data_IF_659762082338
#
_entry.id   IF_659762082338
#
_cell.length_a   1.000
_cell.length_b   1.000
_cell.length_c   1.000
_cell.angle_alpha   90.00
_cell.angle_beta   90.00
_cell.angle_gamma   90.00
#
_symmetry.space_group_name_H-M   'P 1'
#
loop_
_entity.id
_entity.type
_entity.pdbx_description
1 polymer ?
#
# COMPACT_ATOMS: atom_id res chain seq x y z
N UNK A 1 23.07 -9.94 7.92
CA UNK A 1 22.07 -11.07 7.81
C UNK A 1 21.43 -10.92 9.50
N UNK A 2 22.30 -11.03 10.54
CA UNK A 2 21.38 -11.17 11.49
C UNK A 2 20.43 -10.25 12.13
N UNK A 3 20.73 -9.02 11.97
CA UNK A 3 20.10 -7.99 11.70
C UNK A 3 18.50 -8.05 11.09
N UNK A 4 18.41 -8.14 10.01
CA UNK A 4 17.68 -8.21 9.14
C UNK A 4 17.00 -9.48 9.65
N UNK A 5 17.22 -10.78 9.76
CA UNK A 5 16.11 -12.34 10.71
C UNK A 5 15.69 -11.91 11.70
N UNK A 6 16.83 -11.13 12.65
CA UNK A 6 15.85 -10.48 14.24
C UNK A 6 14.52 -9.59 13.68
N UNK A 7 14.83 -8.53 13.08
CA UNK A 7 13.87 -7.60 12.68
C UNK A 7 12.60 -8.25 12.25
N UNK A 8 12.80 -9.15 11.74
CA UNK A 8 11.20 -10.00 10.68
C UNK A 8 10.33 -10.97 12.33
N UNK A 9 11.61 -11.04 12.97
CA UNK A 9 11.12 -12.12 14.44
C UNK A 9 10.70 -10.93 15.33
N UNK A 10 10.92 -10.33 15.74
CA UNK A 10 10.40 -9.20 16.89
C UNK A 10 9.25 -8.19 16.32
N UNK A 11 9.17 -8.23 14.90
CA UNK A 11 8.22 -7.25 14.17
C UNK A 11 6.97 -7.83 13.61
N UNK A 12 7.26 -9.21 13.50
CA UNK A 12 6.10 -10.11 12.99
C UNK A 12 4.45 -9.81 13.15
N UNK A 13 4.30 -9.79 14.71
CA UNK A 13 2.92 -9.32 15.07
C UNK A 13 2.38 -8.28 14.77
N UNK A 14 3.37 -7.03 14.22
CA UNK A 14 2.54 -6.09 13.89
C UNK A 14 2.80 -5.95 12.59
N UNK A 15 3.47 -6.13 11.96
CA UNK A 15 3.80 -6.73 10.33
C UNK A 15 2.02 -7.46 9.94
N UNK A 16 2.03 -8.55 10.56
CA UNK A 16 1.10 -9.31 9.86
C UNK A 16 -0.28 -8.49 10.84
N UNK A 17 -0.53 -7.69 11.53
CA UNK A 17 -1.71 -6.85 11.97
C UNK A 17 -2.01 -5.77 10.87
N UNK A 18 -0.89 -5.16 10.24
CA UNK A 18 -0.51 -4.10 9.02
C UNK A 18 -1.29 -5.27 8.15
N UNK A 19 -1.29 -6.26 7.81
CA UNK A 19 -1.00 -6.77 6.61
C UNK A 19 -2.94 -7.37 6.65
N UNK A 20 -3.52 -7.76 8.16
CA UNK A 20 -4.48 -7.95 8.04
C UNK A 20 -5.79 -6.62 7.88
N UNK A 21 -4.91 -5.41 8.36
CA UNK A 21 -5.85 -4.62 8.61
C UNK A 21 -6.51 -4.09 6.77
N UNK A 22 -5.14 -3.90 6.14
CA UNK A 22 -5.30 -3.79 4.90
C UNK A 22 -6.05 -4.87 4.12
N UNK A 23 -5.51 -5.57 4.02
CA UNK A 23 -6.51 -6.77 3.25
C UNK A 23 -8.07 -7.22 3.62
N UNK A 24 -8.42 -7.53 4.96
CA UNK A 24 -9.91 -6.86 5.06
C UNK A 24 -10.81 -6.39 4.87
N UNK A 25 -10.02 -5.03 4.38
CA UNK A 25 -10.56 -3.72 3.94
C UNK A 25 -10.48 -3.62 2.67
N UNK A 26 -9.83 -4.04 2.10
CA UNK A 26 -9.74 -4.41 0.47
C UNK A 26 -10.65 -5.44 0.37
N UNK A 27 -10.90 -6.27 0.84
CA UNK A 27 -11.84 -7.16 0.45
C UNK A 27 -13.52 -6.92 0.56
N UNK A 28 -13.62 -5.42 1.78
CA UNK A 28 -14.88 -5.10 2.14
C UNK A 28 -14.76 -4.27 0.88
N UNK A 29 -14.00 -3.33 0.51
CA UNK A 29 -13.77 -2.01 -0.85
C UNK A 29 -14.33 -3.39 -1.91
N UNK A 30 -13.55 -4.55 -2.56
CA UNK A 30 -13.95 -5.19 -3.51
C UNK A 30 -15.77 -5.43 -3.40
N UNK A 31 -16.07 -6.48 -1.78
CA UNK A 31 -17.43 -6.88 -1.75
C UNK A 31 -18.52 -6.08 -2.13
N UNK A 32 -18.78 -4.61 -1.08
CA UNK A 32 -19.30 -3.49 -1.41
C UNK A 32 -18.91 -2.87 -2.22
N UNK A 33 -18.41 -2.60 -3.41
CA UNK A 33 -18.15 -2.47 -5.19
C UNK A 33 -19.50 -3.18 -6.07
N UNK A 34 -18.84 -4.33 -5.65
CA UNK A 34 -19.78 -5.56 -6.29
C UNK A 34 -21.37 -5.35 -6.10
N UNK A 35 -21.23 -5.31 -4.46
CA UNK A 35 -23.17 -5.00 -4.80
C UNK A 35 -23.73 -3.89 -5.26
N UNK A 36 -22.94 -2.30 -5.03
CA UNK A 36 -23.64 -1.21 -5.65
C UNK A 36 -23.40 -1.53 -7.22
N UNK A 37 -22.37 -2.07 -7.77
CA UNK A 37 -22.38 -1.87 -9.62
C UNK A 37 -23.28 -2.86 -9.96
N UNK A 38 -23.64 -3.80 -9.10
CA UNK A 38 -24.61 -5.12 -9.47
C UNK A 38 -24.44 -5.76 -10.97
N UNK A 39 -25.08 -4.91 -12.12
CA UNK A 39 -25.64 -5.65 -13.45
C UNK A 39 -24.43 -4.93 -14.47
N UNK A 40 -23.91 -3.50 -14.16
CA UNK A 40 -22.58 -3.31 -14.45
C UNK A 40 -21.42 -3.41 -14.26
N UNK A 41 -21.48 -4.55 -14.15
CA UNK A 41 -20.08 -5.60 -14.03
C UNK A 41 -19.23 -5.21 -15.00
N UNK A 42 -18.28 -5.03 -15.17
CA UNK A 42 -17.06 -5.35 -16.20
C UNK A 42 -17.27 -4.13 -17.13
N UNK A 43 -17.99 -3.27 -16.95
CA UNK A 43 -18.59 -2.05 -18.09
C UNK A 43 -17.43 -1.43 -18.31
N UNK A 44 -16.23 -1.27 -17.47
CA UNK A 44 -14.98 -0.33 -17.96
C UNK A 44 -14.41 -1.18 -19.15
N UNK A 45 -14.08 -2.86 -18.50
CA UNK A 45 -13.54 -3.45 -19.51
C UNK A 45 -14.45 -3.24 -21.19
N UNK A 46 -15.37 -3.73 -20.97
CA UNK A 46 -16.22 -4.10 -22.06
C UNK A 46 -16.52 -2.82 -23.19
N UNK A 47 -16.24 -0.97 -22.24
CA UNK A 47 -15.76 -0.03 -22.96
C UNK A 47 -14.55 0.23 -23.69
N UNK A 48 -13.71 -0.63 -23.08
CA UNK A 48 -12.13 -0.52 -23.15
C UNK A 48 -12.12 -1.45 -24.66
N UNK A 49 -12.96 -2.62 -24.83
CA UNK A 49 -12.71 -3.62 -25.85
C UNK A 49 -13.48 -3.49 -26.82
N UNK A 50 -14.68 -2.24 -26.34
CA UNK A 50 -15.52 -1.82 -27.67
C UNK A 50 -14.93 -0.87 -28.29
N UNK A 51 -14.81 -0.14 -27.99
CA UNK A 51 -14.02 1.52 -28.45
C UNK A 51 -13.16 1.40 -29.79
N UNK A 52 -12.75 0.13 -30.03
CA UNK A 52 -11.77 -0.22 -31.12
C UNK A 52 -10.09 1.26 -31.17
N UNK A 53 -10.37 1.98 -29.88
CA UNK A 53 -9.41 3.03 -30.36
C UNK A 53 -7.85 2.20 -30.05
N UNK A 54 -7.10 2.49 -31.20
CA UNK A 54 -5.73 1.93 -30.84
C UNK A 54 -5.48 3.07 -29.64
N UNK A 55 -5.05 2.56 -28.52
CA UNK A 55 -4.87 3.01 -27.16
C UNK A 55 -3.52 2.78 -27.64
N UNK A 56 -2.29 4.39 -27.83
CA UNK A 56 -1.19 4.44 -27.21
C UNK A 56 -0.34 4.21 -26.36
N UNK A 57 0.90 3.68 -26.27
CA UNK A 57 1.10 3.74 -24.61
C UNK A 57 1.58 4.81 -24.12
N UNK A 58 1.64 5.94 -24.89
CA UNK A 58 1.97 7.08 -24.30
C UNK A 58 0.66 7.52 -23.62
N UNK A 59 -0.52 7.10 -23.83
CA UNK A 59 -2.02 7.80 -23.43
C UNK A 59 -2.16 7.43 -21.84
N UNK A 60 -1.15 6.13 -22.37
CA UNK A 60 -1.42 5.20 -20.17
C UNK A 60 -0.18 5.27 -19.46
N UNK A 61 0.93 5.69 -19.80
CA UNK A 61 2.01 6.06 -19.18
C UNK A 61 1.97 6.90 -18.03
N UNK A 62 2.22 6.74 -17.08
CA UNK A 62 2.49 7.83 -16.04
C UNK A 62 4.16 8.14 -15.70
N UNK A 63 4.50 9.29 -15.09
CA UNK A 63 5.79 9.57 -14.68
C UNK A 63 6.30 8.74 -13.44
N UNK A 64 6.93 7.69 -13.77
CA UNK A 64 7.19 6.58 -12.81
C UNK A 64 7.95 8.27 -11.16
N UNK A 65 8.67 9.28 -11.49
CA UNK A 65 8.83 9.29 -10.35
C UNK A 65 7.48 10.59 -9.39
N UNK A 66 6.37 10.75 -10.49
CA UNK A 66 5.12 11.45 -10.10
C UNK A 66 4.19 10.62 -9.01
N UNK A 67 4.18 9.27 -9.47
CA UNK A 67 3.92 7.87 -9.06
C UNK A 67 4.80 7.55 -7.35
N UNK A 68 6.27 7.70 -7.24
CA UNK A 68 6.96 7.41 -6.60
C UNK A 68 6.59 8.30 -5.31
N UNK A 69 6.19 10.10 -6.03
CA UNK A 69 6.59 11.45 -5.09
C UNK A 69 5.06 11.05 -4.01
N UNK A 70 3.99 10.95 -4.88
CA UNK A 70 2.27 10.88 -4.28
C UNK A 70 2.64 9.76 -3.32
N UNK A 71 2.36 8.43 -3.99
CA UNK A 71 2.61 7.41 -3.10
C UNK A 71 3.52 7.55 -1.48
N UNK A 72 4.20 7.72 -1.94
CA UNK A 72 5.49 8.28 -0.67
C UNK A 72 5.15 9.43 0.49
N UNK A 73 4.75 10.16 -0.48
CA UNK A 73 3.84 11.28 0.62
C UNK A 73 2.84 10.47 1.56
N UNK A 74 1.63 9.91 0.70
CA UNK A 74 0.70 9.12 1.31
C UNK A 74 1.29 8.11 2.26
N UNK A 75 1.95 7.53 2.45
CA UNK A 75 2.36 5.93 2.71
C UNK A 75 3.78 7.30 4.13
N UNK A 76 4.43 8.26 3.91
CA UNK A 76 5.04 9.03 4.64
C UNK A 76 3.89 9.51 5.96
N UNK A 77 2.94 10.37 5.61
CA UNK A 77 1.45 10.11 6.13
C UNK A 77 1.41 9.63 7.21
N UNK A 78 0.73 8.15 6.87
CA UNK A 78 0.66 6.89 7.58
C UNK A 78 1.69 6.36 8.25
N UNK A 79 2.70 6.43 8.48
CA UNK A 79 3.84 6.38 9.12
C UNK A 79 4.16 7.30 10.24
N UNK A 80 4.02 8.73 9.85
CA UNK A 80 4.36 10.01 11.39
C UNK A 80 3.01 10.12 11.93
N UNK A 81 2.18 10.05 11.52
CA UNK A 81 0.99 9.93 11.96
C UNK A 81 0.84 8.69 13.32
N UNK A 82 1.68 7.82 13.19
CA UNK A 82 1.81 6.90 13.95
C UNK A 82 2.14 7.77 15.30
N UNK A 83 2.76 8.85 15.57
CA UNK A 83 2.64 9.62 16.48
C UNK A 83 1.21 9.82 17.55
N UNK A 84 0.18 9.90 16.55
CA UNK A 84 -0.97 10.19 17.09
C UNK A 84 -1.62 8.84 17.84
N UNK A 85 -0.55 7.83 18.15
CA UNK A 85 -1.04 6.65 18.81
C UNK A 85 -1.84 5.27 17.43
N UNK A 86 -1.00 5.67 16.16
CA UNK A 86 -1.65 4.85 15.09
C UNK A 86 -3.38 5.39 15.16
N UNK A 87 -4.01 5.56 15.57
CA UNK A 87 -5.38 5.99 15.22
C UNK A 87 -5.58 6.77 13.76
N UNK A 88 -5.04 7.77 13.41
CA UNK A 88 -5.15 8.53 12.04
C UNK A 88 -4.69 7.74 10.69
N UNK A 89 -3.30 6.71 11.25
CA UNK A 89 -2.55 6.03 10.33
C UNK A 89 -3.33 4.80 10.23
N UNK A 90 -4.32 4.28 10.89
CA UNK A 90 -5.37 3.14 10.59
C UNK A 90 -6.13 3.76 9.74
N UNK A 91 -6.97 4.70 10.07
CA UNK A 91 -7.93 4.92 9.70
C UNK A 91 -7.65 5.69 7.76
N UNK A 92 -6.47 6.23 7.41
CA UNK A 92 -5.71 6.34 6.21
C UNK A 92 -5.80 5.36 5.96
N UNK A 93 -5.20 3.78 6.05
CA UNK A 93 -5.17 2.63 5.60
C UNK A 93 -6.30 2.40 4.90
N UNK A 94 -7.56 2.18 6.25
CA UNK A 94 -9.01 1.84 6.06
C UNK A 94 -9.09 1.89 4.10
N UNK A 95 -9.26 3.38 4.76
CA UNK A 95 -9.25 3.92 3.39
C UNK A 95 -9.17 3.85 2.09
N UNK A 96 -7.61 3.66 2.08
CA UNK A 96 -6.91 3.47 0.44
C UNK A 96 -7.42 2.20 0.69
N UNK A 97 -7.23 1.19 1.58
CA UNK A 97 -7.47 -0.30 1.45
C UNK A 97 -9.02 -0.23 0.58
N UNK A 98 -10.24 0.35 1.10
CA UNK A 98 -11.51 0.16 0.60
C UNK A 98 -11.54 0.46 -1.12
N UNK A 99 -10.77 1.46 -1.33
CA UNK A 99 -10.35 2.38 -2.38
C UNK A 99 -9.85 1.85 -3.57
N UNK A 100 -9.14 0.58 -2.99
CA UNK A 100 -8.26 -0.11 -3.94
C UNK A 100 -8.82 -1.46 -4.24
N UNK A 101 -9.35 -1.49 -3.29
CA UNK A 101 -10.55 -2.68 -3.40
C UNK A 101 -11.68 -2.67 -4.21
N UNK A 102 -12.18 -1.44 -4.44
CA UNK A 102 -13.66 -1.57 -5.32
C UNK A 102 -13.49 -1.81 -6.70
N UNK A 103 -12.34 -1.12 -7.23
CA UNK A 103 -12.19 -1.91 -8.59
C UNK A 103 -12.44 -3.48 -8.95
N UNK A 104 -12.14 -4.10 -7.64
CA UNK A 104 -11.95 -5.30 -8.00
C UNK A 104 -13.17 -6.08 -8.30
N UNK A 105 -14.13 -5.45 -7.27
CA UNK A 105 -15.74 -5.25 -6.97
C UNK A 105 -16.40 -4.97 -8.39
N UNK A 106 -16.07 -4.06 -9.04
CA UNK A 106 -17.09 -3.34 -10.39
C UNK A 106 -16.59 -4.21 -11.44
N UNK A 107 -14.98 -4.14 -11.75
CA UNK A 107 -14.71 -4.80 -12.92
C UNK A 107 -13.04 -5.87 -12.65
N UNK A 108 -13.26 -6.70 -12.32
CA UNK A 108 -12.63 -7.40 -11.79
C UNK A 108 -11.17 -7.85 -13.03
N UNK A 109 -11.40 -7.91 -13.78
CA UNK A 109 -10.49 -7.89 -15.62
C UNK A 109 -9.51 -6.55 -15.61
N UNK A 110 -10.74 -5.58 -15.08
CA UNK A 110 -9.52 -4.54 -15.82
C UNK A 110 -8.85 -4.50 -14.43
N UNK A 111 -9.20 -4.44 -13.47
CA UNK A 111 -8.48 -4.27 -12.09
C UNK A 111 -6.93 -5.29 -11.97
N UNK A 112 -7.73 -6.59 -12.28
CA UNK A 112 -6.31 -7.37 -12.67
C UNK A 112 -5.62 -7.23 -13.49
N UNK A 113 -5.28 -6.64 -14.97
CA UNK A 113 -4.89 -6.15 -15.52
C UNK A 113 -3.68 -4.70 -15.14
N UNK A 114 -4.74 -3.86 -14.69
CA UNK A 114 -4.39 -2.08 -14.17
C UNK A 114 -3.78 -2.36 -12.92
N UNK A 115 -4.16 -2.64 -12.33
CA UNK A 115 -3.76 -2.65 -10.93
C UNK A 115 -3.09 -3.66 -10.22
N UNK A 116 -3.29 -4.95 -10.47
CA UNK A 116 -2.12 -6.16 -9.72
C UNK A 116 -0.91 -6.39 -9.87
N UNK A 117 -0.14 -5.88 -10.97
CA UNK A 117 1.33 -6.19 -10.87
C UNK A 117 1.52 -4.87 -10.11
N UNK A 118 1.28 -3.69 -9.75
CA UNK A 118 1.92 -2.86 -8.36
C UNK A 118 1.65 -3.06 -7.70
N UNK A 119 0.07 -3.44 -7.01
CA UNK A 119 -0.20 -3.95 -6.32
C UNK A 119 0.16 -4.29 -4.86
N UNK A 120 0.90 -5.79 -4.85
CA UNK A 120 2.23 -6.36 -4.39
C UNK A 120 2.73 -5.38 -3.43
N UNK A 121 3.82 -4.65 -4.61
CA UNK A 121 5.22 -3.63 -4.05
C UNK A 121 4.35 -2.61 -3.57
N UNK A 122 3.39 -2.17 -3.92
CA UNK A 122 2.91 -1.01 -3.13
C UNK A 122 1.89 -0.97 -1.94
N UNK A 123 1.04 -1.92 -1.81
CA UNK A 123 -0.09 -2.36 -0.87
C UNK A 123 0.61 -2.80 -0.02
N UNK A 124 0.59 -4.29 -0.64
CA UNK A 124 1.44 -5.27 0.33
C UNK A 124 2.53 -4.64 0.90
N UNK A 125 3.56 -4.12 0.10
CA UNK A 125 4.98 -3.62 0.34
C UNK A 125 5.01 -2.26 0.93
N UNK A 126 4.52 -1.43 0.86
CA UNK A 126 4.63 0.10 1.49
C UNK A 126 3.61 0.16 2.11
N UNK A 127 2.69 0.33 1.52
CA UNK A 127 1.35 0.58 3.13
C UNK A 127 1.40 -0.30 4.26
N UNK A 128 1.77 -1.53 3.84
CA UNK A 128 2.24 -1.99 5.06
C UNK A 128 2.85 -2.02 6.24
N UNK A 129 4.60 -1.45 5.67
CA UNK A 129 5.09 -0.94 6.06
C UNK A 129 5.51 0.06 6.86
N UNK A 130 4.86 1.35 6.22
CA UNK A 130 3.91 2.47 6.43
C UNK A 130 3.28 2.26 7.98
N UNK A 131 2.40 1.14 7.65
CA UNK A 131 1.15 0.96 9.01
C UNK A 131 2.42 0.43 10.05
N UNK A 132 3.10 -0.53 9.82
CA UNK A 132 4.43 -0.99 10.70
C UNK A 132 4.94 -0.16 11.66
N UNK A 133 5.50 0.67 10.56
CA UNK A 133 6.44 1.97 11.42
C UNK A 133 5.47 2.90 12.14
N UNK A 134 3.82 3.11 12.11
CA UNK A 134 3.63 3.60 12.85
C UNK A 134 3.26 3.33 14.38
N UNK A 135 3.25 1.90 13.72
CA UNK A 135 2.88 0.73 15.46
C UNK A 135 4.15 1.23 16.30
N UNK A 136 5.23 0.80 15.46
CA UNK A 136 6.53 0.84 16.31
C UNK A 136 6.44 2.49 17.17
N UNK A 137 6.14 3.23 16.50
CA UNK A 137 6.19 4.67 17.09
C UNK A 137 5.56 4.79 17.93
N UNK A 138 3.87 4.50 17.95
CA UNK A 138 2.99 4.27 18.59
C UNK A 138 3.47 3.36 20.09
N UNK A 139 4.34 2.12 19.91
CA UNK A 139 4.81 1.13 21.02
C UNK A 139 5.77 2.28 21.64
N UNK A 140 7.01 2.84 21.06
CA UNK A 140 8.17 3.68 21.68
C UNK A 140 7.48 4.99 22.36
N UNK A 141 6.13 5.64 22.26
CA UNK A 141 5.21 6.47 23.29
C UNK A 141 4.67 5.86 24.01
N UNK A 142 3.86 5.13 24.04
CA UNK A 142 3.48 4.07 25.18
C UNK A 142 4.40 3.62 26.10
N UNK A 143 5.70 2.98 25.74
CA UNK A 143 6.56 2.88 26.25
C UNK A 143 7.44 3.81 27.01
N UNK A 144 7.71 5.06 26.79
CA UNK A 144 7.91 6.28 27.41
C UNK A 144 7.29 7.08 28.23
N UNK A 145 5.71 6.71 27.98
CA UNK A 145 4.38 7.34 29.33
C UNK A 145 4.72 6.29 30.74
N UNK A 146 5.30 5.13 29.88
CA UNK A 146 4.84 3.86 31.19
C UNK A 146 6.45 4.14 31.70
N UNK A 147 7.30 4.53 31.39
CA UNK A 147 9.06 4.40 31.88
C UNK A 147 8.65 5.50 32.30
N UNK A 148 7.82 6.82 32.37
CA UNK A 148 8.28 8.60 32.51
C UNK A 148 9.37 8.91 31.95
N UNK A 149 9.99 8.06 30.71
CA UNK A 149 11.16 8.60 30.32
C UNK A 149 11.61 8.81 28.55
N UNK A 150 11.18 9.37 27.89
CA UNK A 150 11.61 9.65 26.08
C UNK A 150 13.30 8.17 26.17
N UNK A 151 14.22 8.93 26.78
CA UNK A 151 15.27 8.49 27.04
C UNK A 151 15.49 7.48 27.36
N UNK A 152 14.73 6.46 28.33
CA UNK A 152 14.63 5.51 28.49
C UNK A 152 14.50 4.28 27.69
N UNK A 153 13.02 4.78 26.93
CA UNK A 153 12.65 4.11 25.87
C UNK A 153 13.61 4.39 24.80
N UNK A 154 14.32 4.64 24.32
CA UNK A 154 15.53 4.90 23.19
C UNK A 154 16.37 3.90 23.81
N UNK A 155 16.93 3.75 25.25
CA UNK A 155 17.83 2.84 25.21
C UNK A 155 18.01 1.71 24.62
N UNK A 156 16.55 1.13 24.48
CA UNK A 156 16.61 0.04 23.60
C UNK A 156 17.40 -0.03 22.32
N UNK A 157 18.38 -1.12 21.69
CA UNK A 157 18.94 -0.86 20.76
C UNK A 157 18.20 -1.05 19.03
N UNK A 158 17.32 -1.60 19.67
CA UNK A 158 16.64 -2.16 18.10
C UNK A 158 15.64 -1.04 18.24
N UNK A 159 14.97 0.09 19.13
CA UNK A 159 13.91 0.64 18.63
C UNK A 159 13.91 1.39 17.19
N UNK A 160 14.91 2.10 17.67
CA UNK A 160 15.48 3.39 16.51
C UNK A 160 15.36 2.62 15.04
N UNK A 161 16.41 1.42 15.24
CA UNK A 161 16.89 0.47 13.79
C UNK A 161 15.78 -0.18 13.24
N UNK A 162 14.86 -0.46 14.16
CA UNK A 162 13.35 -0.96 13.74
C UNK A 162 12.50 0.28 13.13
N UNK A 163 12.28 1.05 13.78
CA UNK A 163 11.65 2.14 12.63
C UNK A 163 12.35 2.53 11.59
N UNK A 164 13.42 2.89 11.61
CA UNK A 164 14.63 3.26 10.29
C UNK A 164 14.88 2.02 9.75
N UNK A 165 14.80 0.83 9.73
CA UNK A 165 14.66 0.14 8.82
C UNK A 165 13.64 -0.26 8.13
N UNK A 166 12.14 -0.14 8.85
CA UNK A 166 10.75 -0.23 8.33
C UNK A 166 10.69 1.17 7.13
N UNK A 167 10.98 2.18 7.64
CA UNK A 167 10.88 3.02 6.77
C UNK A 167 11.89 3.05 5.32
N UNK A 168 13.00 2.48 5.42
CA UNK A 168 13.33 2.32 4.18
C UNK A 168 13.48 1.06 3.34
N UNK A 169 12.49 0.00 3.76
CA UNK A 169 11.75 -1.15 3.38
C UNK A 169 10.48 -0.58 2.67
N UNK A 170 9.44 0.88 3.48
CA UNK A 170 8.31 1.05 3.11
C UNK A 170 9.43 1.90 1.20
N UNK A 171 9.82 2.62 1.62
CA UNK A 171 10.75 3.61 0.24
C UNK A 171 11.12 2.47 -0.57
N UNK A 172 11.76 1.31 -0.26
CA UNK A 172 12.35 0.59 -1.17
C UNK A 172 10.90 -0.46 -2.52
N UNK A 173 9.95 -0.53 -1.82
CA UNK A 173 8.96 -1.10 -2.13
C UNK A 173 7.97 -0.12 -2.85
N UNK A 174 7.92 0.94 -2.40
CA UNK A 174 7.49 2.09 -3.08
C UNK A 174 7.87 2.53 -4.48
N UNK A 175 9.57 2.60 -4.34
CA UNK A 175 9.74 2.52 -5.64
C UNK A 175 10.00 1.70 -6.90
N UNK A 176 10.11 0.61 -6.23
CA UNK A 176 9.60 -1.02 -7.24
C UNK A 176 8.15 -0.71 -7.49
N UNK A 177 7.36 -0.29 -7.20
CA UNK A 177 5.67 -0.01 -7.48
C UNK A 177 6.10 0.82 -8.64
N UNK A 178 6.49 2.09 -8.36
CA UNK A 178 6.39 3.12 -9.41
C UNK A 178 6.81 2.85 -10.83
N UNK A 179 7.84 2.20 -10.72
CA UNK A 179 8.61 1.41 -12.40
C UNK A 179 7.88 0.53 -12.45
N UNK A 180 7.33 -0.37 -11.98
CA UNK A 180 6.22 -1.41 -12.08
C UNK A 180 4.91 -0.67 -12.74
N UNK A 181 4.19 -0.26 -11.92
CA UNK A 181 3.38 0.94 -12.37
C UNK A 181 3.51 1.74 -13.74
N UNK A 182 4.84 2.62 -13.75
CA UNK A 182 5.07 3.08 -15.15
C UNK A 182 4.94 2.47 -16.13
N UNK A 183 5.40 1.40 -15.96
CA UNK A 183 6.46 0.68 -17.37
C UNK A 183 5.33 -0.68 -17.89
N UNK A 184 5.44 -1.34 -16.77
CA UNK A 184 5.13 -3.27 -16.81
C UNK A 184 3.58 -3.05 -16.97
N UNK A 185 2.64 -2.36 -16.08
CA UNK A 185 0.96 -1.74 -15.93
C UNK A 185 0.69 -1.65 -17.30
N UNK A 186 1.32 -0.29 -18.12
CA UNK A 186 0.77 -0.13 -19.04
C UNK A 186 1.01 -1.12 -20.43
N UNK A 187 1.95 -2.01 -20.25
CA UNK A 187 2.56 -2.76 -21.13
C UNK A 187 1.31 -4.31 -21.32
N UNK A 188 1.31 -4.60 -19.65
CA UNK A 188 0.06 -5.64 -19.73
C UNK A 188 -1.17 -4.96 -19.94
N UNK A 189 -1.80 -3.75 -19.83
CA UNK A 189 -2.82 -3.22 -20.24
C UNK A 189 -3.16 -3.11 -21.73
N UNK A 190 -1.82 -2.63 -22.42
CA UNK A 190 -2.05 -2.49 -23.85
C UNK A 190 -2.08 -4.00 -24.77
N UNK A 191 -1.86 -5.15 -23.79
CA UNK A 191 -1.90 -6.66 -24.15
C UNK A 191 -2.73 -6.90 -24.06
N UNK A 192 -3.67 -6.51 -23.14
CA UNK A 192 -5.12 -7.05 -22.96
C UNK A 192 -6.18 -6.47 -23.54
N UNK A 193 -6.20 -4.90 -23.76
CA UNK A 193 -6.85 -4.07 -24.31
C UNK A 193 -6.78 -3.41 -25.79
N UNK A 194 -5.05 -3.03 -26.12
CA UNK A 194 -5.15 -2.48 -27.22
C UNK A 194 -5.45 -3.68 -28.50
N UNK A 195 -5.45 -3.42 -29.41
CA UNK A 195 -5.50 -4.51 -30.77
C UNK A 195 -4.44 -3.77 -31.62
#
# INVERSE_FOLDING_TARGET
MEFIKGYFSRNKKLILISLAILLVFFFIGAIVSNVLVGENQGMISRMMIETNKSINFSDITVDAMSLFTHNLFVDLMVFIAGILFSIISVIIVIFNAISIGAPFGSDFYFASVSILPHFFFEYVGGSVFALTGAFLITKLEITAIKKRSIKESLSDPYVLKDILFTLILMVIFLLVAAIIESYVTPMITLMAFGK
#
